data_IF_900592090854
#
_entry.id   IF_900592090854
#
_cell.length_a   1.000
_cell.length_b   1.000
_cell.length_c   1.000
_cell.angle_alpha   90.00
_cell.angle_beta   90.00
_cell.angle_gamma   90.00
#
_symmetry.space_group_name_H-M   'P 1'
#
loop_
_entity.id
_entity.type
_entity.pdbx_description
1 polymer ?
#
# COMPACT_ATOMS: atom_id res chain seq x y z
N UNK A 1 8.37 9.95 -15.45
CA UNK A 1 7.60 9.93 -16.96
C UNK A 1 7.48 11.15 -17.26
N UNK A 2 6.49 12.19 -16.48
CA UNK A 2 6.29 13.42 -16.98
C UNK A 2 6.81 14.83 -16.94
N UNK A 3 8.47 14.21 -16.52
CA UNK A 3 9.80 15.04 -16.44
C UNK A 3 10.93 14.67 -17.82
N UNK A 4 10.77 13.52 -18.44
CA UNK A 4 11.17 13.06 -19.40
C UNK A 4 10.55 13.02 -20.89
N UNK A 5 9.83 14.16 -21.52
CA UNK A 5 9.33 13.59 -22.66
C UNK A 5 9.37 15.48 -23.00
N UNK A 6 9.52 15.24 -24.54
CA UNK A 6 9.12 16.72 -25.08
C UNK A 6 7.72 17.26 -24.93
N UNK A 7 6.70 16.58 -24.98
CA UNK A 7 4.95 17.12 -24.61
C UNK A 7 4.68 16.50 -23.88
N UNK A 8 4.58 16.64 -22.27
CA UNK A 8 3.78 16.00 -20.68
C UNK A 8 1.85 16.27 -20.98
N UNK A 9 1.37 15.67 -21.70
CA UNK A 9 -0.10 15.66 -20.84
C UNK A 9 -0.14 14.80 -19.31
N UNK A 10 -1.00 15.98 -18.76
CA UNK A 10 -1.33 15.46 -17.63
C UNK A 10 -3.17 14.91 -17.52
N UNK A 11 -3.26 13.81 -17.47
CA UNK A 11 -5.23 13.97 -16.55
C UNK A 11 -5.29 13.82 -15.36
N UNK A 12 -5.80 14.54 -15.02
CA UNK A 12 -6.27 15.41 -13.43
C UNK A 12 -7.56 14.81 -12.90
N UNK A 13 -8.23 14.67 -11.91
CA UNK A 13 -9.45 14.19 -11.31
C UNK A 13 -9.96 15.60 -10.96
N UNK A 14 -9.29 16.49 -10.38
CA UNK A 14 -9.68 17.92 -9.72
C UNK A 14 -8.75 18.74 -10.67
N UNK A 15 -9.35 20.12 -11.27
CA UNK A 15 -8.57 21.12 -11.78
C UNK A 15 -9.09 21.79 -10.60
N UNK A 16 -7.81 22.84 -10.35
CA UNK A 16 -7.96 23.93 -9.01
C UNK A 16 -7.84 25.63 -9.66
N UNK A 17 -7.71 26.45 -8.37
CA UNK A 17 -7.56 27.52 -9.25
C UNK A 17 -6.18 28.28 -8.12
N UNK A 18 -5.46 28.52 -9.17
CA UNK A 18 -4.29 28.79 -8.61
C UNK A 18 -4.13 29.93 -7.23
N UNK A 19 -3.23 28.85 -6.62
CA UNK A 19 -2.66 29.12 -4.91
C UNK A 19 -3.41 28.17 -4.25
N UNK A 20 -4.08 27.25 -4.67
CA UNK A 20 -5.14 26.82 -3.85
C UNK A 20 -4.16 24.93 -3.76
N UNK A 21 -3.09 24.74 -3.98
CA UNK A 21 -2.22 23.88 -3.69
C UNK A 21 -1.15 24.93 -2.99
N UNK A 22 -1.11 24.29 -1.64
CA UNK A 22 0.32 24.70 -1.05
C UNK A 22 2.05 24.48 -1.84
N UNK A 23 2.82 25.68 -2.18
CA UNK A 23 4.10 25.32 -2.89
C UNK A 23 4.70 24.01 -2.43
N UNK A 24 4.76 23.69 -1.05
CA UNK A 24 5.45 22.75 -0.48
C UNK A 24 4.81 21.18 -0.70
N UNK A 25 3.46 21.14 -0.80
CA UNK A 25 2.53 20.32 -1.28
C UNK A 25 2.47 19.44 -3.00
N UNK A 26 3.25 20.63 -3.96
CA UNK A 26 3.52 20.49 -5.05
C UNK A 26 4.21 19.14 -5.79
N UNK A 27 3.73 17.96 -6.07
CA UNK A 27 4.64 17.12 -6.27
C UNK A 27 5.30 17.12 -8.06
N UNK A 28 4.38 17.93 -8.44
CA UNK A 28 5.21 17.92 -10.05
C UNK A 28 5.02 19.42 -10.55
N UNK A 29 5.67 20.31 -10.49
CA UNK A 29 6.15 21.40 -10.61
C UNK A 29 5.37 21.62 -12.03
N UNK A 30 4.69 23.12 -12.36
CA UNK A 30 3.81 22.83 -13.63
C UNK A 30 4.59 23.40 -14.91
N UNK A 31 6.28 23.62 -14.35
CA UNK A 31 7.38 23.80 -15.79
C UNK A 31 7.47 22.08 -16.07
N UNK A 32 7.18 21.15 -16.07
CA UNK A 32 7.30 20.06 -16.48
C UNK A 32 5.54 19.59 -16.98
N UNK A 33 4.69 20.22 -16.90
CA UNK A 33 3.44 19.98 -18.05
C UNK A 33 2.82 20.75 -18.41
N UNK A 34 2.28 20.22 -20.04
CA UNK A 34 2.13 21.27 -21.50
C UNK A 34 0.31 21.11 -21.02
N UNK A 35 0.00 20.34 -21.15
CA UNK A 35 -1.07 20.03 -21.03
C UNK A 35 -2.02 19.54 -19.96
N UNK A 36 -3.34 20.16 -19.77
CA UNK A 36 -3.99 19.01 -18.36
C UNK A 36 -5.23 19.07 -19.22
N UNK A 37 -6.03 17.85 -18.88
CA UNK A 37 -7.20 17.13 -19.40
C UNK A 37 -7.27 16.67 -18.10
N UNK A 38 -9.52 17.01 -18.09
CA UNK A 38 -10.10 16.23 -16.32
C UNK A 38 -10.24 14.91 -17.06
N UNK A 39 -10.32 14.25 -15.64
CA UNK A 39 -10.25 12.71 -15.88
C UNK A 39 -12.06 12.45 -15.86
N UNK A 40 -12.02 11.12 -16.77
CA UNK A 40 -13.93 10.73 -16.92
C UNK A 40 -13.70 9.69 -17.02
N UNK A 41 -13.05 8.57 -16.70
CA UNK A 41 -12.64 7.20 -16.65
C UNK A 41 -12.95 7.37 -15.01
N UNK A 42 -13.72 6.22 -14.47
CA UNK A 42 -13.87 5.50 -13.36
C UNK A 42 -12.89 4.82 -12.83
N UNK A 43 -12.44 4.87 -11.12
CA UNK A 43 -11.19 3.76 -10.99
C UNK A 43 -11.77 2.45 -10.42
N UNK A 44 -10.86 1.23 -11.07
CA UNK A 44 -11.48 0.03 -10.58
C UNK A 44 -10.16 -0.68 -10.06
N UNK A 45 -10.64 -1.57 -9.41
CA UNK A 45 -9.60 -2.36 -8.25
C UNK A 45 -9.80 -3.57 -9.33
N UNK A 46 -8.17 -4.08 -9.55
CA UNK A 46 -7.88 -5.20 -10.20
C UNK A 46 -7.97 -6.55 -9.08
N UNK A 47 -7.61 -5.97 -8.12
CA UNK A 47 -7.60 -7.21 -7.14
C UNK A 47 -8.20 -7.23 -5.64
N UNK A 48 -9.52 -7.02 -4.97
CA UNK A 48 -9.95 -6.75 -4.15
C UNK A 48 -9.72 -7.60 -3.18
N UNK A 49 -8.88 -7.05 -2.12
CA UNK A 49 -8.82 -8.02 -0.96
C UNK A 49 -8.96 -7.58 0.78
N UNK A 50 -10.16 -8.12 1.59
CA UNK A 50 -10.75 -7.82 2.38
C UNK A 50 -9.77 -8.35 3.29
N UNK A 51 -9.78 -7.23 4.91
CA UNK A 51 -10.14 -8.43 6.03
C UNK A 51 -11.31 -8.38 6.91
N UNK A 52 -11.39 -9.40 7.70
CA UNK A 52 -12.48 -9.53 8.57
C UNK A 52 -12.38 -8.93 9.72
N UNK A 53 -13.36 -7.87 10.08
CA UNK A 53 -13.44 -6.80 11.80
C UNK A 53 -12.65 -8.15 12.79
N UNK A 54 -11.66 -8.00 13.40
CA UNK A 54 -11.67 -8.41 14.58
C UNK A 54 -10.30 -9.73 14.47
N UNK A 55 -9.74 -9.86 12.73
CA UNK A 55 -8.59 -10.75 12.81
C UNK A 55 -7.20 -10.26 12.28
N UNK A 56 -6.81 -9.40 13.56
CA UNK A 56 -5.34 -9.33 13.72
C UNK A 56 -4.17 -10.25 13.57
N UNK A 57 -4.69 -11.39 14.26
CA UNK A 57 -4.22 -12.43 14.52
C UNK A 57 -3.29 -13.37 12.66
N UNK A 58 -2.74 -14.44 13.20
CA UNK A 58 -2.49 -15.68 11.67
C UNK A 58 -3.41 -15.89 11.11
N UNK A 59 -3.92 -16.13 10.06
CA UNK A 59 -5.21 -17.05 9.29
C UNK A 59 -5.22 -18.47 10.23
N UNK A 60 -6.34 -18.73 10.63
CA UNK A 60 -6.68 -20.52 11.10
C UNK A 60 -6.30 -21.23 9.93
N UNK A 61 -5.37 -22.44 10.08
CA UNK A 61 -5.40 -23.61 9.29
C UNK A 61 -6.80 -24.01 8.64
N UNK A 62 -7.13 -24.02 7.40
CA UNK A 62 -8.53 -24.29 6.74
C UNK A 62 -8.00 -25.60 6.34
N UNK A 63 -6.57 -25.73 5.59
CA UNK A 63 -6.88 -27.29 4.93
C UNK A 63 -5.05 -27.26 5.68
N UNK A 64 -4.36 -28.61 5.11
CA UNK A 64 -2.86 -28.80 5.25
C UNK A 64 -2.15 -27.81 4.18
N UNK A 65 -2.34 -27.18 3.09
CA UNK A 65 -1.45 -26.03 2.51
C UNK A 65 -1.10 -25.21 2.68
N UNK A 66 -2.28 -24.53 3.59
CA UNK A 66 -2.20 -23.53 4.57
C UNK A 66 -1.52 -23.60 5.82
N UNK A 67 -1.57 -24.90 6.59
CA UNK A 67 -0.29 -25.46 7.98
C UNK A 67 0.51 -25.26 7.43
N UNK A 68 1.41 -26.05 6.24
CA UNK A 68 2.87 -25.77 5.36
C UNK A 68 2.74 -24.32 5.23
N UNK A 69 2.52 -23.57 4.66
CA UNK A 69 2.30 -22.00 4.35
C UNK A 69 2.42 -21.17 6.15
N UNK A 70 1.23 -21.59 7.35
CA UNK A 70 1.46 -20.84 8.22
C UNK A 70 2.91 -21.15 9.30
N UNK A 71 3.27 -22.50 8.93
CA UNK A 71 4.41 -23.18 9.54
C UNK A 71 5.94 -22.31 8.97
N UNK A 72 6.47 -22.01 7.77
CA UNK A 72 6.90 -21.14 6.79
C UNK A 72 6.84 -20.02 7.38
N UNK A 73 5.87 -19.13 7.29
CA UNK A 73 6.12 -17.96 7.41
C UNK A 73 5.66 -17.59 9.23
N UNK A 74 5.98 -17.96 10.09
CA UNK A 74 6.22 -18.89 11.56
C UNK A 74 7.81 -18.54 11.81
N UNK A 75 8.22 -18.93 10.92
CA UNK A 75 10.11 -19.45 10.78
C UNK A 75 10.34 -18.36 10.20
N UNK A 76 10.08 -17.46 8.88
CA UNK A 76 10.19 -16.00 8.57
C UNK A 76 10.54 -15.21 8.99
N UNK A 77 8.84 -15.19 10.14
CA UNK A 77 8.64 -13.90 11.23
C UNK A 77 9.92 -13.69 12.31
N UNK A 78 10.24 -14.87 12.51
CA UNK A 78 11.85 -14.80 13.64
C UNK A 78 12.95 -14.01 12.99
N UNK A 79 13.15 -13.71 11.57
CA UNK A 79 14.13 -12.67 10.71
C UNK A 79 13.46 -11.36 10.73
N UNK A 80 12.29 -10.84 11.46
CA UNK A 80 11.85 -9.22 11.15
C UNK A 80 11.82 -8.95 12.88
N UNK A 81 12.76 -8.12 12.80
CA UNK A 81 13.24 -7.12 14.36
C UNK A 81 12.50 -5.93 14.35
N UNK A 82 12.12 -5.76 15.37
CA UNK A 82 11.70 -4.08 15.77
C UNK A 82 12.99 -3.44 15.22
N UNK A 83 11.65 -2.05 14.66
CA UNK A 83 12.62 -1.21 13.72
C UNK A 83 12.94 -1.44 12.53
N UNK A 84 13.04 -2.92 12.20
CA UNK A 84 13.05 -3.23 10.39
C UNK A 84 12.37 -2.27 9.65
N UNK A 85 13.43 -1.69 8.36
CA UNK A 85 12.46 -1.59 7.02
C UNK A 85 13.05 -2.46 6.20
N UNK A 86 11.87 -3.12 5.46
CA UNK A 86 11.92 -4.65 5.03
C UNK A 86 10.57 -4.56 3.64
N UNK A 87 11.15 -4.80 2.51
CA UNK A 87 10.38 -5.49 1.35
C UNK A 87 9.91 -6.81 1.50
N UNK A 88 8.70 -7.07 1.33
CA UNK A 88 8.23 -8.06 1.57
C UNK A 88 7.02 -8.81 0.47
N UNK A 89 7.24 -9.62 -0.30
CA UNK A 89 6.85 -10.27 -1.57
C UNK A 89 5.58 -10.78 -1.01
N UNK A 90 4.60 -10.70 -2.37
CA UNK A 90 3.05 -10.96 -2.11
C UNK A 90 3.26 -12.51 -1.79
N UNK A 91 2.38 -12.83 -0.75
CA UNK A 91 2.26 -14.54 -0.46
C UNK A 91 2.84 -14.83 1.18
N UNK A 92 3.38 -15.70 1.22
CA UNK A 92 4.84 -16.27 2.45
C UNK A 92 5.25 -14.98 3.59
N UNK A 93 5.92 -14.08 2.49
CA UNK A 93 6.82 -13.07 2.68
C UNK A 93 5.91 -12.61 3.63
N UNK A 94 4.99 -11.41 2.91
CA UNK A 94 3.54 -10.81 3.64
C UNK A 94 2.77 -11.48 4.71
N UNK A 95 2.38 -13.05 4.69
CA UNK A 95 2.27 -13.71 5.80
C UNK A 95 2.65 -13.75 6.91
N UNK A 96 3.91 -13.32 7.04
CA UNK A 96 5.09 -13.96 7.84
C UNK A 96 5.07 -12.44 8.97
N UNK A 97 4.25 -11.30 8.58
CA UNK A 97 3.70 -10.30 9.26
C UNK A 97 2.89 -10.77 10.57
N UNK A 98 2.04 -11.47 9.73
CA UNK A 98 0.38 -11.51 11.00
C UNK A 98 1.24 -12.82 12.20
N UNK A 99 2.53 -13.11 12.00
CA UNK A 99 2.74 -13.98 13.48
C UNK A 99 3.88 -12.97 14.44
N UNK A 100 4.21 -11.88 13.91
CA UNK A 100 4.51 -10.75 14.90
C UNK A 100 4.43 -10.57 15.82
N UNK A 101 4.98 -10.10 17.39
CA UNK A 101 4.11 -10.09 18.37
C UNK A 101 3.49 -8.35 18.37
N UNK A 102 2.32 -8.29 18.79
CA UNK A 102 1.24 -7.00 18.75
C UNK A 102 2.40 -5.74 19.12
N UNK A 103 3.68 -5.73 19.75
CA UNK A 103 4.04 -4.64 19.91
C UNK A 103 5.49 -4.25 19.44
N UNK A 104 5.25 -5.47 18.26
CA UNK A 104 6.54 -5.63 17.23
C UNK A 104 6.45 -4.12 15.97
N UNK A 105 6.97 -3.29 15.90
CA UNK A 105 6.96 -2.08 14.96
C UNK A 105 8.49 -2.93 13.97
N UNK A 106 7.46 -3.22 12.72
CA UNK A 106 8.14 -3.14 11.38
C UNK A 106 7.59 -2.43 10.48
N UNK A 107 8.42 -1.50 9.19
CA UNK A 107 7.93 -0.56 8.25
C UNK A 107 8.15 -1.41 7.20
N UNK A 108 7.29 -1.98 6.50
CA UNK A 108 7.01 -2.63 5.41
C UNK A 108 6.93 -1.47 4.22
N UNK A 109 7.56 -1.51 3.21
CA UNK A 109 7.84 -1.29 1.86
C UNK A 109 6.89 -1.45 1.08
N UNK A 110 6.46 -0.76 0.51
CA UNK A 110 6.30 -1.41 -1.05
C UNK A 110 7.23 -0.47 -2.11
N UNK A 111 7.14 -1.48 -3.51
CA UNK A 111 7.80 -1.05 -4.20
C UNK A 111 7.26 0.27 -5.47
N UNK A 112 5.64 0.01 -5.15
CA UNK A 112 4.57 1.50 -5.62
C UNK A 112 5.12 2.89 -4.72
N UNK A 113 6.07 2.56 -3.51
CA UNK A 113 6.23 3.75 -3.25
C UNK A 113 5.37 4.27 -2.05
N UNK A 114 5.07 3.07 -1.36
CA UNK A 114 4.48 3.32 0.22
C UNK A 114 5.55 3.14 1.00
N UNK A 115 5.66 3.49 2.33
CA UNK A 115 5.99 2.73 3.70
C UNK A 115 5.40 3.08 4.60
N UNK A 116 5.14 1.83 5.31
CA UNK A 116 4.34 1.63 6.48
C UNK A 116 2.83 0.49 6.15
N UNK A 117 2.91 -0.07 4.64
CA UNK A 117 1.83 -0.77 4.63
C UNK A 117 1.82 -1.66 5.81
N UNK A 118 0.18 -1.51 5.93
CA UNK A 118 -0.53 -2.27 7.04
C UNK A 118 -1.42 -3.90 6.53
N UNK A 119 -2.37 -3.73 7.47
CA UNK A 119 -3.57 -4.64 6.81
C UNK A 119 -4.28 -4.30 5.70
N UNK A 120 -5.29 -5.24 5.26
CA UNK A 120 -6.19 -5.48 3.93
C UNK A 120 -7.00 -4.34 4.24
N UNK A 121 -7.82 -3.61 3.51
CA UNK A 121 -9.09 -2.72 4.37
C UNK A 121 -9.96 -3.87 4.63
N UNK A 122 -10.96 -3.36 5.41
CA UNK A 122 -12.41 -3.59 5.60
C UNK A 122 -13.38 -3.05 4.42
N UNK A 123 -13.96 -3.35 4.47
CA UNK A 123 -15.22 -2.58 3.49
C UNK A 123 -15.37 -1.38 2.84
N UNK A 124 -15.21 -0.47 4.14
CA UNK A 124 -15.73 0.89 4.04
C UNK A 124 -14.57 1.16 4.20
N UNK A 125 -13.41 0.79 4.37
CA UNK A 125 -12.09 1.65 3.97
C UNK A 125 -11.38 0.88 2.85
N UNK A 126 -12.00 0.70 1.67
CA UNK A 126 -11.30 0.65 0.49
C UNK A 126 -11.50 1.44 -0.99
N UNK A 127 -10.02 1.91 -0.81
CA UNK A 127 -9.73 3.03 -1.46
C UNK A 127 -8.68 2.37 -3.16
N UNK A 128 -9.26 2.59 -4.27
CA UNK A 128 -8.70 2.66 -5.37
C UNK A 128 -7.03 2.72 -5.80
N UNK A 129 -6.70 3.43 -4.91
CA UNK A 129 -5.33 3.99 -4.82
C UNK A 129 -4.42 3.33 -3.77
N UNK A 130 -5.09 2.51 -3.19
CA UNK A 130 -4.26 1.91 -2.11
C UNK A 130 -4.54 0.20 -2.00
N UNK A 131 -3.52 -0.92 -1.98
CA UNK A 131 -3.78 -2.08 -1.90
C UNK A 131 -4.01 -2.61 -0.48
N UNK A 132 -2.93 -1.80 0.48
CA UNK A 132 -3.12 -2.07 2.06
C UNK A 132 -3.41 -0.65 2.57
N UNK A 133 -3.99 -1.01 3.55
CA UNK A 133 -4.07 0.55 4.89
C UNK A 133 -2.44 0.83 5.04
N UNK A 134 -1.73 1.76 4.68
CA UNK A 134 -0.49 2.64 5.54
C UNK A 134 -1.35 2.60 7.20
N UNK A 135 -0.69 2.15 7.86
CA UNK A 135 -0.93 1.69 9.40
C UNK A 135 0.15 2.71 10.35
N UNK A 136 -0.45 3.70 10.39
CA UNK A 136 0.33 4.73 11.53
C UNK A 136 0.21 3.69 12.98
N UNK A 137 0.65 2.71 13.27
CA UNK A 137 0.78 1.78 14.18
C UNK A 137 1.89 2.50 15.24
N UNK A 138 0.94 3.63 15.81
CA UNK A 138 1.92 3.78 17.27
C UNK A 138 1.71 3.02 18.35
#
# INVERSE_FOLDING_TARGET
>A
MAKAAKLTIVEAENIVEVGTIDPNDVDLPGIFVDRIVPSTAEKNIEVLKLREEGSDGPPKATNEAQERRNRIARRASKELKPGYYVNLGVGIPTLAVSFLPADSTVHIQSENGILGMGAYPTKDEVDPYVNRLCVKRR
#
